data_IF_951230499473
#
_entry.id   IF_951230499473
#
_cell.length_a   1.000
_cell.length_b   1.000
_cell.length_c   1.000
_cell.angle_alpha   90.00
_cell.angle_beta   90.00
_cell.angle_gamma   90.00
#
_symmetry.space_group_name_H-M   'P 1'
#
loop_
_entity.id
_entity.type
_entity.pdbx_description
1 polymer ?
#
# COMPACT_ATOMS: atom_id res chain seq x y z
N UNK A 1 -57.74 -35.60 -1.00
CA UNK A 1 -57.13 -35.93 -0.01
C UNK A 1 -55.77 -35.54 0.05
N UNK A 2 -56.08 -34.56 1.12
CA UNK A 2 -54.87 -33.47 1.73
C UNK A 2 -53.21 -34.41 2.48
N UNK A 3 -52.23 -34.20 1.83
CA UNK A 3 -50.75 -34.23 2.86
C UNK A 3 -49.42 -32.89 2.60
N UNK A 4 -50.38 -32.06 3.43
CA UNK A 4 -49.26 -30.80 3.80
C UNK A 4 -47.58 -31.38 3.67
N UNK A 5 -47.26 -31.02 3.20
CA UNK A 5 -45.47 -31.21 4.05
C UNK A 5 -45.04 -30.09 4.36
N UNK A 6 -45.03 -29.84 6.08
CA UNK A 6 -44.72 -28.42 6.42
C UNK A 6 -43.04 -28.42 5.70
N UNK A 7 -42.35 -27.17 5.49
CA UNK A 7 -41.18 -26.83 5.13
C UNK A 7 -40.97 -26.29 6.16
N UNK A 8 -40.59 -26.84 7.29
CA UNK A 8 -39.28 -26.24 8.46
C UNK A 8 -38.50 -25.62 8.11
N UNK A 9 -38.32 -24.42 8.13
CA UNK A 9 -36.31 -23.70 7.89
C UNK A 9 -35.70 -23.76 8.92
N UNK A 10 -34.65 -24.72 9.02
CA UNK A 10 -33.50 -24.84 9.28
C UNK A 10 -33.14 -23.25 9.40
N UNK A 11 -32.49 -22.61 10.05
CA UNK A 11 -31.33 -21.45 9.81
C UNK A 11 -30.59 -22.47 9.94
N UNK A 12 -29.68 -22.52 8.64
CA UNK A 12 -27.76 -23.02 8.68
C UNK A 12 -26.94 -21.49 9.11
N UNK A 13 -26.81 -21.38 10.69
CA UNK A 13 -26.09 -20.60 10.94
C UNK A 13 -24.62 -21.57 10.32
N UNK A 14 -24.17 -20.90 8.88
CA UNK A 14 -23.16 -20.98 8.18
C UNK A 14 -21.88 -19.98 8.54
N UNK A 15 -21.46 -19.87 10.08
CA UNK A 15 -20.20 -19.45 10.03
C UNK A 15 -19.10 -20.24 9.13
N UNK A 16 -18.43 -19.27 7.95
CA UNK A 16 -17.71 -19.95 6.91
C UNK A 16 -16.20 -20.55 7.94
N UNK A 17 -16.55 -21.92 8.04
CA UNK A 17 -15.46 -22.61 8.69
C UNK A 17 -14.08 -22.90 7.97
N UNK A 18 -13.19 -22.27 8.56
CA UNK A 18 -11.34 -22.40 7.05
C UNK A 18 -11.52 -24.13 6.92
N UNK A 19 -10.80 -24.19 5.33
CA UNK A 19 -10.82 -25.41 5.02
C UNK A 19 -10.29 -26.46 6.48
N UNK A 20 -10.49 -28.14 6.69
CA UNK A 20 -9.37 -28.44 7.38
C UNK A 20 -8.27 -29.26 6.33
N UNK A 21 -7.62 -28.56 5.20
CA UNK A 21 -6.38 -28.20 4.64
C UNK A 21 -5.79 -27.37 5.03
N UNK A 22 -6.02 -26.16 5.90
CA UNK A 22 -5.15 -25.44 6.20
C UNK A 22 -4.35 -25.34 7.45
N UNK A 23 -3.44 -26.18 7.48
CA UNK A 23 -2.65 -26.24 9.05
C UNK A 23 -3.01 -25.17 9.28
N UNK A 24 -2.98 -25.21 10.91
CA UNK A 24 -2.83 -23.87 11.81
C UNK A 24 -1.55 -22.99 11.96
N UNK A 25 -1.31 -21.83 11.26
CA UNK A 25 -0.17 -21.43 10.89
C UNK A 25 0.63 -20.88 12.47
N UNK A 26 0.16 -21.75 13.55
CA UNK A 26 0.39 -21.10 14.83
C UNK A 26 2.25 -21.87 15.40
N UNK A 27 2.96 -22.53 14.34
CA UNK A 27 4.28 -23.31 14.94
C UNK A 27 5.05 -23.01 13.87
N UNK A 28 5.12 -22.14 12.77
CA UNK A 28 6.48 -22.26 12.11
C UNK A 28 7.41 -20.81 12.53
N UNK A 29 8.01 -20.57 13.93
CA UNK A 29 8.98 -19.55 14.06
C UNK A 29 10.06 -19.29 13.13
N UNK A 30 10.30 -18.83 12.16
CA UNK A 30 11.60 -18.19 11.10
C UNK A 30 12.83 -19.20 12.23
N UNK A 31 13.73 -19.73 11.17
CA UNK A 31 14.70 -20.08 11.71
C UNK A 31 15.88 -19.06 12.20
N UNK A 32 16.57 -18.63 13.57
CA UNK A 32 17.17 -17.59 13.95
C UNK A 32 18.35 -17.47 13.08
N UNK A 33 18.33 -16.59 12.01
CA UNK A 33 19.11 -15.54 11.83
C UNK A 33 20.02 -14.61 12.08
N UNK A 34 21.19 -15.00 12.81
CA UNK A 34 22.07 -14.07 14.02
C UNK A 34 21.68 -12.38 13.68
N UNK A 35 21.18 -11.53 14.69
CA UNK A 35 21.95 -10.62 15.41
C UNK A 35 21.23 -9.26 13.82
N UNK A 36 20.09 -9.25 13.56
CA UNK A 36 19.70 -7.96 12.40
C UNK A 36 18.36 -7.70 13.82
N UNK A 37 18.31 -7.11 14.65
CA UNK A 37 16.85 -6.36 15.48
C UNK A 37 16.40 -5.90 14.08
N UNK A 38 15.38 -6.51 13.59
CA UNK A 38 14.20 -5.93 12.84
C UNK A 38 13.67 -4.54 13.16
N UNK A 39 14.07 -3.68 12.86
CA UNK A 39 13.06 -2.81 13.56
C UNK A 39 11.76 -2.97 13.52
N UNK A 40 10.55 -2.95 14.40
CA UNK A 40 9.51 -2.29 14.34
C UNK A 40 8.89 -1.43 13.88
N UNK A 41 8.18 -0.88 12.78
CA UNK A 41 7.57 0.30 12.57
C UNK A 41 6.41 0.16 13.18
N UNK A 42 5.85 1.14 13.62
CA UNK A 42 4.87 1.32 14.67
C UNK A 42 3.88 2.67 13.19
N UNK A 43 2.46 2.28 13.38
CA UNK A 43 1.61 3.42 12.46
C UNK A 43 0.40 3.70 13.56
N UNK A 44 0.20 4.43 13.00
CA UNK A 44 -1.20 5.29 14.00
C UNK A 44 -1.83 6.14 13.23
N UNK A 45 -3.51 5.71 13.09
CA UNK A 45 -4.23 5.90 12.13
C UNK A 45 -5.24 6.74 12.36
N UNK A 46 -5.16 8.25 12.20
CA UNK A 46 -6.70 9.10 13.03
C UNK A 46 -7.70 9.14 12.08
N UNK A 47 -9.12 8.77 12.22
CA UNK A 47 -10.05 8.48 11.17
C UNK A 47 -11.74 8.53 11.90
N UNK A 48 -12.36 9.22 10.79
CA UNK A 48 -13.74 9.28 11.61
C UNK A 48 -14.53 8.01 11.89
N UNK A 49 -14.30 7.32 12.45
CA UNK A 49 -14.84 6.21 12.85
C UNK A 49 -16.04 5.71 12.12
N UNK A 50 -16.94 6.26 13.29
CA UNK A 50 -18.26 6.03 12.65
C UNK A 50 -18.68 6.45 11.55
N UNK A 51 -17.66 8.03 10.87
CA UNK A 51 -18.91 7.80 9.21
C UNK A 51 -18.09 6.59 8.18
N UNK A 52 -19.45 6.88 6.88
CA UNK A 52 -18.96 6.40 6.30
C UNK A 52 -17.83 6.48 5.38
N UNK A 53 -17.45 4.66 4.93
CA UNK A 53 -16.36 5.22 4.35
C UNK A 53 -16.46 5.63 2.96
N UNK A 54 -15.26 5.92 1.56
CA UNK A 54 -15.86 6.37 0.25
C UNK A 54 -15.47 4.37 -0.09
N UNK A 55 -15.12 3.42 0.67
CA UNK A 55 -15.13 1.84 0.12
C UNK A 55 -17.00 1.70 -0.31
N UNK A 56 -16.95 0.65 -0.93
CA UNK A 56 -18.11 0.26 -1.12
C UNK A 56 -18.27 -1.18 -1.02
N UNK A 57 -19.48 -1.63 -0.65
CA UNK A 57 -20.11 -2.95 0.06
C UNK A 57 -19.64 -3.48 -1.43
N UNK A 58 -19.49 -4.91 -1.91
CA UNK A 58 -19.54 -5.70 -3.10
C UNK A 58 -20.90 -5.64 -3.90
N UNK A 59 -21.27 -5.08 -5.14
CA UNK A 59 -22.35 -5.77 -5.99
C UNK A 59 -22.79 -7.11 -5.26
N UNK A 60 -24.02 -7.24 -5.19
CA UNK A 60 -25.40 -8.14 -4.93
C UNK A 60 -24.91 -9.10 -3.46
N UNK A 61 -24.24 -8.43 -2.61
CA UNK A 61 -24.58 -8.62 -1.22
C UNK A 61 -26.10 -7.49 -1.19
N UNK A 62 -26.90 -8.19 -0.71
CA UNK A 62 -28.18 -7.78 -0.33
C UNK A 62 -27.82 -6.24 0.64
N UNK A 63 -28.10 -5.31 0.90
CA UNK A 63 -28.38 -4.43 1.06
C UNK A 63 -28.89 -4.29 2.49
N UNK A 64 -30.10 -5.08 2.74
CA UNK A 64 -30.71 -5.08 3.50
C UNK A 64 -30.01 -5.62 4.71
N UNK A 65 -28.49 -6.45 4.74
CA UNK A 65 -27.95 -7.29 5.52
C UNK A 65 -27.10 -6.37 6.30
N UNK A 66 -26.86 -4.93 5.82
CA UNK A 66 -26.28 -4.11 6.47
C UNK A 66 -26.53 -2.55 6.88
N UNK A 67 -26.40 -1.89 8.18
CA UNK A 67 -27.11 -1.11 8.67
C UNK A 67 -26.85 0.19 8.02
N UNK A 68 -26.17 0.11 6.91
CA UNK A 68 -25.00 2.13 6.57
C UNK A 68 -25.11 1.14 5.01
N UNK A 69 -24.65 2.73 4.48
CA UNK A 69 -24.67 2.64 3.09
C UNK A 69 -23.14 2.20 2.14
N UNK A 70 -22.23 2.28 3.56
CA UNK A 70 -21.01 2.01 3.09
C UNK A 70 -20.15 0.96 4.92
N UNK A 71 -18.96 0.54 4.60
CA UNK A 71 -18.29 0.18 5.64
C UNK A 71 -17.82 1.31 6.36
N UNK A 72 -17.89 1.65 7.18
CA UNK A 72 -17.39 2.73 8.59
C UNK A 72 -16.13 2.59 8.11
N UNK A 73 -15.58 3.98 8.56
CA UNK A 73 -13.87 4.26 8.37
C UNK A 73 -12.64 3.63 9.35
N UNK A 74 -13.68 3.26 10.35
CA UNK A 74 -12.70 2.75 12.00
C UNK A 74 -12.46 0.72 10.88
N UNK A 75 -14.30 0.39 10.47
CA UNK A 75 -14.05 -1.42 9.82
C UNK A 75 -13.18 -1.38 8.94
N UNK A 76 -12.91 -0.38 7.91
CA UNK A 76 -11.82 -0.62 6.92
C UNK A 76 -10.43 -0.57 7.10
N UNK A 77 -10.11 1.01 8.16
CA UNK A 77 -8.47 0.76 8.95
C UNK A 77 -8.30 -0.24 9.90
N UNK A 78 -9.38 -0.91 10.64
CA UNK A 78 -9.27 -1.92 11.46
C UNK A 78 -8.55 -2.94 10.12
N UNK A 79 -9.63 -3.30 9.13
CA UNK A 79 -9.14 -4.34 8.26
C UNK A 79 -7.87 -4.17 7.57
N UNK A 80 -7.54 -2.72 7.60
CA UNK A 80 -5.90 -2.66 6.73
C UNK A 80 -4.78 -2.56 7.47
N UNK A 81 -5.01 -2.72 9.25
CA UNK A 81 -4.26 -2.85 10.28
C UNK A 81 -3.62 -4.39 10.32
N UNK A 82 -4.90 -4.82 10.32
CA UNK A 82 -4.49 -6.45 10.06
C UNK A 82 -3.79 -6.82 8.94
N UNK A 83 -4.11 -6.19 7.75
CA UNK A 83 -3.51 -6.61 6.82
C UNK A 83 -2.36 -6.00 6.62
N UNK A 84 -1.91 -4.93 7.14
CA UNK A 84 -0.27 -4.48 7.21
C UNK A 84 0.63 -5.29 8.39
N UNK A 85 -0.32 -5.85 9.21
CA UNK A 85 0.79 -6.43 10.03
C UNK A 85 0.76 -8.29 9.65
N UNK A 86 -0.02 -8.47 9.04
CA UNK A 86 -0.01 -9.61 8.07
C UNK A 86 0.66 -10.00 6.80
N UNK A 87 1.22 -9.03 6.17
CA UNK A 87 1.92 -8.73 4.90
C UNK A 87 3.19 -8.46 5.65
N UNK A 88 3.12 -7.93 6.48
CA UNK A 88 5.19 -7.62 7.43
C UNK A 88 4.70 -7.58 8.55
N UNK A 89 5.60 -8.97 8.87
CA UNK A 89 5.08 -9.11 10.28
C UNK A 89 5.98 -7.88 11.54
N UNK A 90 6.84 -6.85 10.62
CA UNK A 90 7.69 -5.90 11.24
C UNK A 90 6.52 -4.38 11.32
N UNK A 91 5.51 -4.63 10.57
CA UNK A 91 4.47 -3.59 10.35
C UNK A 91 3.80 -3.85 11.88
N UNK A 92 3.32 -2.66 12.92
CA UNK A 92 1.63 -2.67 12.88
C UNK A 92 1.09 -1.52 12.77
N UNK A 93 -0.19 -1.49 12.73
CA UNK A 93 -0.82 0.08 12.98
C UNK A 93 -1.95 -0.11 13.90
N UNK A 94 -2.22 1.01 15.17
CA UNK A 94 -3.09 1.40 16.06
C UNK A 94 -4.19 2.38 15.17
N UNK A 95 -5.45 1.97 14.88
CA UNK A 95 -6.42 2.89 14.52
C UNK A 95 -6.97 3.86 15.58
N UNK A 96 -6.90 4.87 16.14
CA UNK A 96 -7.73 5.76 16.43
C UNK A 96 -8.50 6.38 15.84
N UNK A 97 -10.04 6.90 16.66
CA UNK A 97 -11.36 7.66 16.61
C UNK A 97 -11.12 8.86 16.35
N UNK A 98 -11.60 9.98 15.90
CA UNK A 98 -11.76 11.54 16.25
C UNK A 98 -12.04 11.83 17.84
N UNK A 99 -13.08 10.62 17.97
CA UNK A 99 -13.92 11.47 19.24
C UNK A 99 -12.92 10.89 20.51
N UNK A 100 -11.65 10.10 20.34
CA UNK A 100 -10.82 9.62 21.55
C UNK A 100 -10.56 10.88 22.44
N UNK A 101 -10.24 10.67 23.59
CA UNK A 101 -9.33 11.77 24.53
C UNK A 101 -7.54 11.90 24.10
N UNK A 102 -7.96 13.13 24.26
CA UNK A 102 -6.08 14.08 23.91
C UNK A 102 -5.02 11.96 24.85
N UNK A 103 -6.02 11.84 25.71
CA UNK A 103 -4.28 11.16 26.46
C UNK A 103 -4.41 9.99 25.57
N UNK A 104 -5.55 9.33 24.99
CA UNK A 104 -5.42 7.99 24.01
C UNK A 104 -4.88 7.92 22.87
N UNK A 105 -5.04 9.29 22.51
CA UNK A 105 -4.39 9.75 21.00
C UNK A 105 -3.06 9.66 21.18
N UNK A 106 -2.85 10.63 22.56
CA UNK A 106 -1.02 10.33 22.64
C UNK A 106 -0.74 8.77 22.96
N UNK A 107 -1.11 8.25 23.68
CA UNK A 107 -0.59 7.10 24.00
C UNK A 107 -0.70 6.09 22.48
N UNK A 108 -1.49 6.13 22.00
CA UNK A 108 -1.31 5.26 20.62
C UNK A 108 -0.11 6.18 19.38
N UNK A 109 0.05 7.41 19.89
CA UNK A 109 1.53 8.42 18.73
C UNK A 109 2.44 8.06 19.38
N UNK A 110 2.52 7.45 20.94
CA UNK A 110 4.19 7.88 21.86
C UNK A 110 5.06 7.54 20.91
N UNK A 111 4.62 6.27 20.76
CA UNK A 111 5.72 5.08 19.79
C UNK A 111 5.56 5.07 18.49
N UNK A 112 4.98 6.04 17.90
CA UNK A 112 4.75 5.50 16.22
C UNK A 112 5.90 6.40 15.40
N UNK A 113 6.02 5.69 14.57
CA UNK A 113 7.01 6.16 13.37
C UNK A 113 6.43 6.92 12.16
N UNK A 114 5.46 6.76 12.05
CA UNK A 114 4.01 7.01 11.17
C UNK A 114 2.87 7.19 11.70
N UNK A 115 2.23 8.66 11.35
CA UNK A 115 0.75 8.32 11.10
C UNK A 115 0.39 8.92 10.07
N UNK A 116 -1.24 8.55 10.31
CA UNK A 116 -1.87 9.31 8.90
C UNK A 116 -3.35 9.58 9.65
N UNK A 117 -3.85 10.66 9.17
CA UNK A 117 -4.91 11.18 9.69
C UNK A 117 -6.07 11.55 8.57
N UNK A 118 -7.25 10.85 8.23
CA UNK A 118 -8.62 11.13 7.83
C UNK A 118 -9.30 11.68 7.74
N UNK A 119 -9.58 13.06 7.13
CA UNK A 119 -11.15 13.27 7.33
C UNK A 119 -11.26 14.18 8.02
N UNK A 120 -10.21 14.96 8.94
CA UNK A 120 -10.19 15.87 10.17
C UNK A 120 -10.62 17.51 9.77
N UNK A 121 -11.68 17.57 9.57
CA UNK A 121 -12.30 18.88 10.00
C UNK A 121 -12.81 19.95 10.53
N UNK A 122 -12.54 19.63 11.75
CA UNK A 122 -12.37 20.04 13.45
C UNK A 122 -11.49 20.56 14.10
N UNK A 123 -11.51 21.86 13.97
CA UNK A 123 -10.03 22.36 14.65
C UNK A 123 -9.37 22.12 15.64
N UNK A 124 -10.65 21.74 16.97
CA UNK A 124 -10.46 21.31 18.58
C UNK A 124 -9.83 19.67 18.24
N UNK A 125 -10.46 18.74 17.19
CA UNK A 125 -10.16 17.57 17.14
C UNK A 125 -8.60 17.30 16.42
N UNK A 126 -8.40 18.48 15.46
CA UNK A 126 -6.47 18.68 14.56
C UNK A 126 -5.61 19.12 15.46
N UNK A 127 -6.27 20.07 16.78
CA UNK A 127 -4.81 20.45 17.63
C UNK A 127 -4.85 19.31 18.47
N UNK A 128 -5.13 18.14 18.88
CA UNK A 128 -5.40 17.51 20.01
C UNK A 128 -4.25 16.53 19.13
N UNK A 129 -4.71 15.94 18.05
CA UNK A 129 -3.73 14.84 16.74
C UNK A 129 -2.14 15.85 16.38
N UNK A 130 -2.24 17.18 16.29
CA UNK A 130 -0.78 17.51 16.08
C UNK A 130 -0.12 17.63 17.50
N UNK A 131 -0.78 17.48 18.68
CA UNK A 131 0.04 17.71 19.96
C UNK A 131 0.24 15.96 20.34
N UNK A 132 -0.41 15.13 19.89
CA UNK A 132 -0.40 13.67 19.74
C UNK A 132 0.79 12.80 18.68
N UNK A 133 0.49 14.14 17.57
CA UNK A 133 2.00 13.46 16.59
C UNK A 133 3.28 14.54 16.72
N UNK A 134 3.14 15.16 17.54
CA UNK A 134 4.75 15.83 17.39
C UNK A 134 5.65 15.28 17.46
N UNK A 135 6.06 14.42 18.17
CA UNK A 135 7.17 13.14 18.10
C UNK A 135 7.20 12.41 16.97
N UNK A 136 5.99 12.56 16.19
CA UNK A 136 6.20 11.48 15.19
C UNK A 136 6.74 11.73 14.05
N UNK A 137 7.89 11.46 13.61
CA UNK A 137 8.52 11.75 11.91
C UNK A 137 8.00 11.72 10.92
N UNK A 138 7.13 10.96 10.53
CA UNK A 138 6.89 11.24 9.11
C UNK A 138 5.07 10.83 9.13
N UNK A 139 4.46 11.14 8.36
CA UNK A 139 3.07 10.88 7.88
C UNK A 139 2.26 11.85 7.35
N UNK A 140 1.23 11.51 7.01
CA UNK A 140 -0.05 13.07 5.95
C UNK A 140 -1.04 12.78 6.41
N UNK A 141 -2.12 14.12 6.45
CA UNK A 141 -3.16 14.51 6.31
C UNK A 141 -4.05 14.45 5.33
N UNK A 142 -4.65 13.40 4.88
CA UNK A 142 -5.50 13.24 4.28
C UNK A 142 -6.88 13.57 4.33
N UNK A 143 -7.66 14.48 3.03
CA UNK A 143 -8.95 15.00 3.32
C UNK A 143 -9.42 15.90 4.44
N UNK A 144 -7.90 16.09 4.88
CA UNK A 144 -8.18 16.83 6.53
C UNK A 144 -7.78 18.18 6.62
N UNK A 145 -8.75 19.39 5.80
CA UNK A 145 -8.22 20.58 5.95
C UNK A 145 -7.67 21.39 7.16
N UNK A 146 -8.33 21.21 7.97
CA UNK A 146 -7.89 21.67 9.87
C UNK A 146 -6.14 20.90 9.66
N UNK A 147 -5.70 20.24 9.08
CA UNK A 147 -4.63 19.92 9.78
C UNK A 147 -3.61 20.06 8.48
N UNK A 148 -3.90 21.05 7.43
CA UNK A 148 -3.02 21.29 5.88
C UNK A 148 -1.92 21.77 6.59
N UNK A 149 -0.71 21.23 5.86
CA UNK A 149 0.54 21.35 6.43
C UNK A 149 1.23 20.75 7.61
N UNK A 150 0.34 19.75 7.97
CA UNK A 150 0.87 18.89 8.83
C UNK A 150 2.40 17.54 8.08
N UNK A 151 1.59 17.39 6.49
CA UNK A 151 2.37 15.89 5.77
C UNK A 151 3.96 16.52 6.07
N UNK A 152 4.87 15.57 6.77
CA UNK A 152 6.05 15.23 7.12
C UNK A 152 6.59 13.92 6.37
N UNK A 153 8.03 14.03 6.38
CA UNK A 153 9.07 12.65 6.60
C UNK A 153 10.08 13.13 6.88
N UNK A 154 10.19 12.52 7.95
CA UNK A 154 11.36 12.40 8.84
C UNK A 154 11.54 13.41 9.84
N UNK A 155 10.32 14.07 9.67
CA UNK A 155 10.75 15.49 10.51
C UNK A 155 10.79 16.47 9.35
N UNK A 156 10.97 16.74 8.48
CA UNK A 156 11.12 17.43 7.27
C UNK A 156 9.64 17.67 6.70
N UNK A 157 9.11 18.96 6.94
CA UNK A 157 7.51 19.10 6.32
C UNK A 157 7.51 19.42 4.84
N UNK A 158 6.79 18.83 4.14
CA UNK A 158 6.03 18.59 2.82
C UNK A 158 5.68 20.16 2.64
N UNK A 159 6.75 21.13 2.76
CA UNK A 159 5.73 22.70 2.17
C UNK A 159 6.39 22.66 0.75
N UNK A 160 5.82 24.34 0.66
CA UNK A 160 5.82 24.92 -1.35
C UNK A 160 7.25 24.99 -1.07
N UNK A 161 8.35 24.90 -0.37
CA UNK A 161 9.42 25.61 -0.01
C UNK A 161 10.45 24.02 -0.83
N UNK A 162 9.84 23.06 -0.05
CA UNK A 162 10.77 21.99 -0.66
C UNK A 162 10.07 21.05 -1.31
N UNK A 163 9.03 21.11 -2.23
CA UNK A 163 8.27 21.25 -3.49
C UNK A 163 9.36 21.71 -4.38
N UNK A 164 9.57 23.25 -4.25
CA UNK A 164 10.51 23.99 -5.39
C UNK A 164 12.19 23.44 -5.35
N UNK A 165 12.82 22.67 -4.28
CA UNK A 165 14.07 22.08 -4.21
C UNK A 165 13.58 21.03 -5.14
N UNK A 166 12.83 20.27 -5.01
CA UNK A 166 12.50 18.90 -5.37
C UNK A 166 12.60 19.22 -6.91
N UNK A 167 12.10 20.08 -7.63
CA UNK A 167 12.22 20.44 -9.12
C UNK A 167 13.36 20.82 -9.37
N UNK A 168 14.06 21.60 -8.81
CA UNK A 168 15.20 22.32 -8.95
C UNK A 168 16.52 21.37 -9.45
N UNK A 169 16.47 20.46 -8.18
CA UNK A 169 17.23 18.57 -8.07
C UNK A 169 16.01 17.36 -8.36
N UNK A 170 16.27 17.47 -8.94
CA UNK A 170 14.95 15.77 -9.14
C UNK A 170 15.66 14.58 -8.29
N UNK A 171 16.94 14.34 -8.21
CA UNK A 171 17.21 13.14 -7.63
C UNK A 171 17.55 13.95 -6.04
N UNK A 172 17.27 14.82 -5.75
CA UNK A 172 18.00 15.24 -4.53
C UNK A 172 16.88 13.92 -3.29
N UNK A 173 17.32 14.08 -1.88
CA UNK A 173 16.39 13.40 -0.73
C UNK A 173 14.97 13.95 -0.86
N UNK A 174 14.69 15.18 -1.00
CA UNK A 174 13.80 16.18 -0.95
C UNK A 174 12.88 16.27 -1.81
N UNK A 175 12.96 15.34 -3.32
CA UNK A 175 12.51 15.11 -4.33
C UNK A 175 12.19 13.52 -4.25
N UNK A 176 12.62 12.67 -3.28
CA UNK A 176 12.24 11.41 -3.01
C UNK A 176 10.99 11.66 -1.67
N UNK A 177 11.29 12.55 -1.16
CA UNK A 177 10.10 12.44 -0.08
C UNK A 177 8.98 12.97 -0.38
N UNK A 178 9.08 14.17 -1.63
CA UNK A 178 7.99 15.13 -2.53
C UNK A 178 7.38 13.89 -3.05
N UNK A 179 7.81 13.11 -4.13
CA UNK A 179 7.50 11.93 -4.59
C UNK A 179 6.98 10.81 -3.98
N UNK A 180 7.40 10.46 -2.88
CA UNK A 180 6.64 9.58 -1.89
C UNK A 180 5.22 10.16 -1.30
N UNK A 181 5.13 11.20 -0.47
CA UNK A 181 4.05 11.80 -0.79
C UNK A 181 3.14 12.41 -1.66
N UNK A 182 3.34 12.61 -2.80
CA UNK A 182 2.44 12.72 -3.77
C UNK A 182 1.78 11.42 -4.42
N UNK A 183 2.76 10.01 -4.50
CA UNK A 183 1.91 9.01 -4.39
C UNK A 183 1.18 8.53 -3.50
N UNK A 184 1.41 8.86 -2.02
CA UNK A 184 0.77 8.48 -1.28
C UNK A 184 -0.61 8.74 -1.47
N UNK A 185 -0.96 10.18 -1.73
CA UNK A 185 -2.01 11.07 -1.84
C UNK A 185 -2.58 10.64 -3.38
N UNK A 186 -1.97 10.46 -4.37
CA UNK A 186 -2.59 9.45 -5.11
C UNK A 186 -3.20 8.39 -5.53
N UNK A 187 -2.23 7.63 -4.55
CA UNK A 187 -3.14 6.22 -4.28
C UNK A 187 -4.05 6.03 -3.46
N UNK A 188 -4.77 7.13 -2.30
CA UNK A 188 -5.59 7.62 -1.48
C UNK A 188 -6.97 7.97 -2.36
N UNK A 189 -6.54 8.67 -3.71
CA UNK A 189 -7.41 9.58 -4.37
C UNK A 189 -8.15 8.43 -5.62
N UNK A 190 -7.48 7.30 -5.29
CA UNK A 190 -7.76 6.29 -6.28
C UNK A 190 -9.28 5.20 -5.55
N UNK A 191 -9.30 5.76 -4.55
CA UNK A 191 -10.39 5.18 -4.20
C UNK A 191 -10.82 3.87 -3.73
N UNK A 192 -9.58 2.61 -3.53
CA UNK A 192 -9.77 1.21 -3.82
C UNK A 192 -9.25 0.78 -2.57
N UNK A 193 -9.42 -0.28 -1.94
CA UNK A 193 -8.82 -0.97 -0.93
C UNK A 193 -7.98 -1.33 -0.58
N UNK A 194 -7.00 -1.75 -2.18
CA UNK A 194 -5.52 -1.69 -2.62
C UNK A 194 -4.13 -0.93 -2.56
N UNK A 195 -5.06 0.25 -3.18
CA UNK A 195 -4.79 1.32 -2.80
C UNK A 195 -4.22 2.01 -1.65
N UNK A 196 -5.42 2.16 -0.73
CA UNK A 196 -5.41 2.16 0.67
C UNK A 196 -4.22 1.23 1.22
N UNK A 197 -4.16 0.27 1.11
CA UNK A 197 -2.97 -0.78 1.67
C UNK A 197 -2.02 0.10 1.29
N UNK A 198 -1.62 -0.10 0.07
CA UNK A 198 -0.56 0.30 -0.49
C UNK A 198 -0.02 1.50 0.26
N UNK A 199 -1.00 3.00 0.35
CA UNK A 199 -0.46 4.06 0.85
C UNK A 199 -0.02 3.25 2.23
N UNK A 200 0.14 2.55 2.87
CA UNK A 200 0.36 2.72 4.49
C UNK A 200 2.36 2.10 4.49
N UNK A 201 2.11 1.03 3.33
CA UNK A 201 3.29 0.52 2.93
C UNK A 201 4.40 1.75 2.48
N UNK A 202 3.74 2.80 1.60
CA UNK A 202 4.98 3.78 1.24
C UNK A 202 5.48 4.44 2.12
N UNK A 203 4.19 4.75 3.08
CA UNK A 203 4.68 5.43 4.20
C UNK A 203 5.48 4.97 5.01
N UNK A 204 5.53 4.02 5.40
CA UNK A 204 6.84 2.89 5.94
C UNK A 204 7.55 3.32 5.66
N UNK A 205 7.88 3.00 4.50
CA UNK A 205 9.40 3.00 3.78
C UNK A 205 10.12 4.27 3.66
N UNK A 206 8.70 5.35 3.09
CA UNK A 206 9.17 7.21 3.67
C UNK A 206 10.10 7.49 4.73
N UNK A 207 9.64 6.80 5.91
CA UNK A 207 10.22 6.61 7.18
C UNK A 207 11.69 6.17 7.99
N UNK A 208 12.08 5.51 6.79
CA UNK A 208 13.22 4.91 6.82
C UNK A 208 13.17 3.69 7.04
N UNK A 209 12.38 2.79 6.68
CA UNK A 209 12.23 1.37 7.26
C UNK A 209 12.07 0.43 5.77
N UNK A 210 13.21 -0.68 5.78
CA UNK A 210 13.23 -1.04 4.45
C UNK A 210 11.55 -1.59 4.31
N UNK A 211 11.09 -2.17 3.19
CA UNK A 211 9.10 -2.37 3.47
C UNK A 211 9.44 -3.33 1.67
N UNK A 212 9.96 -4.49 2.03
CA UNK A 212 10.10 -5.19 0.69
C UNK A 212 8.83 -5.44 -0.43
N UNK A 213 7.30 -5.61 -0.14
CA UNK A 213 6.43 -5.11 -1.05
C UNK A 213 6.26 -3.74 -1.43
N UNK A 214 7.34 -2.53 -1.00
CA UNK A 214 7.50 -1.33 -1.75
C UNK A 214 8.84 -1.56 -2.29
N UNK A 215 9.85 -2.06 -2.42
CA UNK A 215 11.23 -2.76 -2.92
C UNK A 215 11.10 -2.80 -4.25
N UNK A 216 9.75 -3.33 -4.95
CA UNK A 216 9.50 -3.69 -6.08
C UNK A 216 8.59 -2.07 -6.78
N UNK A 217 8.73 -1.44 -6.20
CA UNK A 217 8.51 0.56 -6.56
C UNK A 217 10.13 0.34 -6.76
N UNK A 218 10.69 0.39 -7.84
CA UNK A 218 12.34 0.71 -7.55
C UNK A 218 12.37 2.22 -8.07
N UNK A 219 12.56 2.64 -7.26
CA UNK A 219 13.14 4.09 -7.05
C UNK A 219 14.13 4.35 -8.46
N UNK A 220 14.29 5.62 -9.45
CA UNK A 220 14.88 5.72 -10.75
C UNK A 220 16.29 6.17 -9.47
N UNK A 221 17.17 5.69 -8.87
CA UNK A 221 18.32 6.03 -8.06
C UNK A 221 18.80 6.94 -8.93
N UNK A 222 19.89 7.66 -8.73
CA UNK A 222 21.47 8.11 -9.90
C UNK A 222 22.18 6.95 -10.14
N UNK A 223 22.22 5.90 -9.14
CA UNK A 223 23.04 4.73 -9.60
C UNK A 223 22.56 4.45 -11.04
N UNK A 224 20.88 3.95 -10.61
CA UNK A 224 20.11 3.38 -11.73
C UNK A 224 20.26 4.16 -13.25
N UNK A 225 19.96 5.64 -13.09
CA UNK A 225 20.36 6.44 -14.01
C UNK A 225 21.50 6.52 -14.42
N UNK A 226 22.58 6.34 -13.62
CA UNK A 226 23.96 6.53 -14.38
C UNK A 226 24.29 4.83 -15.02
N UNK A 227 23.99 3.75 -14.42
CA UNK A 227 23.86 2.42 -15.37
C UNK A 227 23.40 2.50 -16.23
N UNK A 228 22.22 3.10 -16.87
CA UNK A 228 21.32 2.96 -18.01
C UNK A 228 22.11 4.12 -18.56
N UNK A 229 22.46 5.09 -18.43
CA UNK A 229 23.24 6.15 -19.43
C UNK A 229 24.51 5.62 -19.54
N UNK A 230 25.23 4.96 -18.74
CA UNK A 230 26.20 4.67 -18.93
C UNK A 230 26.25 2.90 -19.84
N UNK A 231 25.16 2.32 -19.98
CA UNK A 231 25.22 0.64 -20.40
C UNK A 231 24.41 0.64 -21.75
N UNK A 232 23.38 1.29 -21.31
CA UNK A 232 22.03 1.54 -22.22
C UNK A 232 21.57 2.78 -22.95
N UNK A 233 22.91 3.63 -23.01
CA UNK A 233 22.52 4.82 -24.10
C UNK A 233 21.92 4.68 -25.71
N UNK A 234 22.82 3.59 -26.12
CA UNK A 234 22.39 4.24 -27.51
C UNK A 234 20.48 3.34 -27.78
N UNK A 235 20.24 2.30 -27.11
CA UNK A 235 18.93 1.94 -26.38
C UNK A 235 17.72 3.11 -25.87
N UNK A 236 18.89 3.68 -25.00
CA UNK A 236 17.60 4.64 -24.58
C UNK A 236 17.67 5.99 -25.51
N UNK A 237 18.26 6.36 -26.43
CA UNK A 237 19.05 7.17 -27.38
C UNK A 237 17.57 6.91 -28.83
N UNK A 238 17.89 5.73 -29.09
CA UNK A 238 16.66 5.10 -29.88
C UNK A 238 15.19 5.15 -29.94
N UNK A 239 14.90 4.47 -28.49
CA UNK A 239 13.57 4.51 -27.72
C UNK A 239 13.05 6.32 -27.80
N UNK A 240 14.04 7.03 -27.23
CA UNK A 240 12.73 8.65 -27.04
C UNK A 240 13.19 9.27 -28.53
N UNK A 241 14.07 8.38 -29.62
CA UNK A 241 13.98 8.86 -30.95
C UNK A 241 12.19 8.58 -31.28
N UNK A 242 12.33 7.31 -31.07
CA UNK A 242 10.59 6.47 -31.76
C UNK A 242 9.32 7.25 -30.66
N UNK A 243 8.66 7.69 -31.67
CA UNK A 243 7.17 8.39 -31.14
C UNK A 243 6.76 7.24 -30.09
N UNK A 244 6.76 5.94 -31.18
CA UNK A 244 6.45 4.89 -30.14
C UNK A 244 6.56 4.20 -28.57
N UNK A 245 7.86 4.31 -29.01
CA UNK A 245 8.64 3.59 -27.73
C UNK A 245 8.36 4.99 -26.71
N UNK A 246 8.39 6.02 -27.00
CA UNK A 246 7.78 7.47 -25.83
C UNK A 246 6.70 7.12 -25.18
N UNK A 247 5.81 6.77 -26.15
CA UNK A 247 4.53 6.52 -25.15
C UNK A 247 4.45 5.44 -24.81
N UNK A 248 5.19 4.24 -24.80
CA UNK A 248 5.36 3.12 -23.83
C UNK A 248 5.76 3.40 -22.82
N UNK A 249 7.49 4.18 -22.69
CA UNK A 249 7.65 4.68 -21.70
C UNK A 249 6.59 5.28 -20.56
N UNK A 250 5.87 6.59 -21.41
CA UNK A 250 5.10 7.64 -21.15
C UNK A 250 3.95 6.96 -20.32
N UNK A 251 3.43 5.73 -20.89
CA UNK A 251 1.76 5.16 -20.40
C UNK A 251 2.12 3.88 -19.21
N UNK A 252 3.62 3.54 -18.90
CA UNK A 252 3.81 2.72 -17.65
C UNK A 252 3.91 3.39 -16.77
N UNK A 253 4.57 4.84 -16.75
CA UNK A 253 4.97 5.70 -15.95
C UNK A 253 3.86 5.63 -15.50
N UNK A 254 2.28 6.04 -15.77
CA UNK A 254 1.33 6.43 -15.85
C UNK A 254 0.52 5.39 -14.87
N UNK A 255 1.04 4.43 -14.94
CA UNK A 255 0.38 3.17 -14.12
C UNK A 255 0.36 3.12 -13.15
N UNK A 256 1.35 4.13 -12.23
CA UNK A 256 1.87 3.61 -10.67
C UNK A 256 1.82 2.25 -10.40
N UNK A 257 2.70 2.06 -9.42
CA UNK A 257 3.40 0.98 -8.76
C UNK A 257 3.02 -0.39 -8.77
N UNK A 258 1.80 -0.98 -8.76
CA UNK A 258 0.84 -1.90 -8.63
C UNK A 258 -0.03 -2.50 -9.63
N UNK A 259 -0.07 -1.44 -10.41
CA UNK A 259 -1.51 -1.28 -11.65
C UNK A 259 -0.66 -2.32 -12.74
N UNK A 260 -0.20 -3.76 -12.46
CA UNK A 260 0.02 -4.98 -13.56
C UNK A 260 -1.14 -4.74 -14.36
N UNK A 261 -2.17 -4.96 -14.69
CA UNK A 261 -3.11 -4.91 -15.84
C UNK A 261 -2.65 -3.29 -16.51
N UNK A 262 -2.61 -2.15 -16.01
CA UNK A 262 -2.68 -1.11 -16.63
C UNK A 262 -0.86 -1.28 -17.28
N UNK A 263 -0.22 -1.48 -16.52
CA UNK A 263 1.31 -1.93 -17.28
C UNK A 263 1.82 -2.52 -17.91
N UNK A 264 0.89 -3.91 -18.36
CA UNK A 264 0.59 -5.00 -19.25
C UNK A 264 0.04 -4.35 -20.28
N UNK A 265 -1.31 -3.84 -20.58
CA UNK A 265 -1.93 -2.69 -21.40
C UNK A 265 -0.77 -2.09 -21.80
N UNK A 266 -0.38 -1.48 -21.64
CA UNK A 266 0.41 -0.38 -22.24
C UNK A 266 1.50 -0.96 -22.81
N UNK A 267 2.23 -1.47 -22.03
CA UNK A 267 3.80 -2.30 -23.00
C UNK A 267 2.85 -3.05 -23.77
N UNK A 268 1.59 -3.89 -23.78
CA UNK A 268 1.06 -4.33 -25.13
C UNK A 268 0.44 -3.91 -26.14
N UNK A 269 0.15 -2.41 -25.96
CA UNK A 269 -0.67 -1.61 -26.77
C UNK A 269 0.49 -0.47 -27.74
N UNK A 270 2.02 -0.78 -27.43
CA UNK A 270 3.09 0.52 -27.49
C UNK A 270 4.20 -0.14 -27.16
N UNK A 271 4.03 -1.36 -27.17
CA UNK A 271 5.66 -2.52 -27.29
C UNK A 271 6.13 -2.44 -29.03
N UNK A 272 7.47 -1.99 -29.14
CA UNK A 272 8.06 -1.66 -30.34
C UNK A 272 9.52 -2.50 -29.86
N UNK A 273 10.26 -2.53 -31.08
CA UNK A 273 11.64 -3.32 -31.02
C UNK A 273 12.55 -2.28 -30.23
N UNK A 274 12.41 -0.92 -30.43
CA UNK A 274 13.87 -0.50 -29.34
C UNK A 274 12.92 0.19 -27.69
N UNK A 275 11.75 -0.26 -27.72
CA UNK A 275 11.36 -0.58 -26.45
C UNK A 275 11.65 -1.42 -25.68
N UNK A 276 12.17 -2.73 -26.24
CA UNK A 276 12.40 -3.97 -26.45
C UNK A 276 13.86 -4.65 -25.98
N UNK A 277 14.41 -3.35 -26.92
CA UNK A 277 16.24 -3.67 -26.94
C UNK A 277 16.52 -2.76 -25.46
N UNK A 278 15.46 -1.90 -25.33
CA UNK A 278 15.65 -0.84 -24.03
C UNK A 278 16.18 -1.63 -22.98
N UNK A 279 14.42 -2.60 -22.28
CA UNK A 279 13.86 -3.41 -21.55
C UNK A 279 15.04 -4.12 -21.45
N UNK A 280 15.44 -5.01 -22.18
CA UNK A 280 16.72 -5.86 -22.13
C UNK A 280 17.65 -5.57 -21.49
N UNK A 281 17.73 -4.42 -22.19
CA UNK A 281 19.15 -3.65 -21.47
C UNK A 281 19.33 -3.08 -19.99
N UNK A 282 18.24 -2.17 -19.98
CA UNK A 282 18.00 -2.06 -18.95
C UNK A 282 17.80 -3.40 -17.31
N UNK A 283 17.11 -4.12 -18.02
CA UNK A 283 16.30 -5.23 -16.46
C UNK A 283 17.34 -6.51 -16.89
N UNK A 284 17.73 -7.16 -17.46
CA UNK A 284 18.41 -8.32 -17.60
C UNK A 284 20.07 -7.99 -18.57
N UNK A 285 20.48 -7.28 -19.26
CA UNK A 285 21.56 -7.17 -19.46
C UNK A 285 22.69 -6.77 -18.98
N UNK A 286 22.07 -5.90 -17.99
CA UNK A 286 23.16 -5.15 -16.98
C UNK A 286 22.21 -4.77 -15.28
N UNK A 287 21.38 -5.49 -15.43
CA UNK A 287 20.22 -4.86 -14.47
C UNK A 287 20.15 -3.99 -13.13
N UNK A 288 20.33 -2.85 -14.13
CA UNK A 288 20.25 -1.38 -13.42
C UNK A 288 19.48 -0.92 -12.87
N UNK A 289 18.53 -2.04 -12.40
CA UNK A 289 17.72 -1.46 -11.51
C UNK A 289 17.78 -2.17 -10.27
N UNK A 290 18.77 -3.22 -10.86
CA UNK A 290 18.97 -4.10 -9.01
C UNK A 290 17.94 -5.14 -8.90
N UNK A 291 17.32 -5.54 -9.98
CA UNK A 291 15.86 -6.55 -10.03
C UNK A 291 16.68 -8.29 -9.48
N UNK A 292 16.44 -8.58 -8.40
CA UNK A 292 16.65 -9.88 -7.45
C UNK A 292 15.25 -10.49 -7.06
N UNK A 293 14.83 -11.09 -7.99
CA UNK A 293 13.35 -11.98 -7.49
C UNK A 293 14.11 -13.21 -7.18
N UNK A 294 14.02 -13.36 -5.73
CA UNK A 294 14.13 -15.11 -4.90
C UNK A 294 13.17 -15.25 -4.91
N UNK A 295 13.00 -16.47 -6.33
CA UNK A 295 11.58 -17.79 -6.02
C UNK A 295 10.91 -17.96 -4.73
N UNK A 296 9.98 -17.39 -4.49
CA UNK A 296 9.02 -17.95 -3.39
C UNK A 296 9.12 -19.53 -3.55
N UNK A 297 9.70 -20.09 -2.22
CA UNK A 297 9.57 -21.80 -2.51
C UNK A 297 8.12 -21.90 -1.73
N UNK A 298 7.73 -21.28 -1.06
CA UNK A 298 5.95 -21.46 -0.45
C UNK A 298 5.24 -20.16 -0.86
N UNK A 299 4.00 -20.90 -0.85
CA UNK A 299 3.48 -22.01 -0.11
C UNK A 299 3.67 -23.53 -1.04
N UNK A 300 4.32 -24.47 -0.44
CA UNK A 300 4.41 -25.57 -1.57
C UNK A 300 2.61 -25.80 -1.07
N UNK A 301 1.94 -26.02 -2.06
CA UNK A 301 0.42 -26.67 -2.37
C UNK A 301 0.69 -28.10 -2.20
N UNK A 302 0.27 -28.72 -0.98
CA UNK A 302 0.26 -30.10 -1.15
C UNK A 302 -0.95 -30.30 -2.21
N UNK A 303 -0.57 -31.47 -3.23
CA UNK A 303 -2.24 -31.64 -4.04
C UNK A 303 -2.92 -31.81 -3.43
N UNK A 304 -4.06 -31.19 -3.85
CA UNK A 304 -6.33 -31.47 -3.26
C UNK A 304 -6.01 -32.80 -3.06
N UNK A 305 -6.57 -33.60 -2.25
CA UNK A 305 -6.50 -35.39 -2.44
C UNK A 305 -7.98 -35.47 -2.45
N UNK A 306 -8.85 -34.65 -2.15
CA UNK A 306 -10.29 -34.51 -2.46
C UNK A 306 -11.10 -33.57 -2.92
N UNK A 307 -12.01 -33.58 -4.12
CA UNK A 307 -12.78 -32.68 -4.54
C UNK A 307 -14.16 -33.16 -4.47
N UNK A 308 -15.28 -32.44 -3.51
CA UNK A 308 -16.50 -32.41 -3.60
C UNK A 308 -16.72 -33.72 -3.08
N UNK A 309 -15.64 -33.96 -1.40
CA UNK A 309 -16.21 -34.99 -1.23
C UNK A 309 -15.70 -36.69 -1.40
N UNK A 310 -15.16 -35.92 -2.78
CA UNK A 310 -14.48 -37.58 -3.98
C UNK A 310 -12.77 -37.43 -3.61
N UNK A 311 -12.43 -38.66 -3.75
CA UNK A 311 -11.09 -38.61 -4.11
C UNK A 311 -10.50 -38.00 -5.44
N UNK A 312 -9.42 -37.34 -5.66
CA UNK A 312 -9.05 -37.22 -7.01
C UNK A 312 -8.37 -37.61 -7.34
#
# INVERSE_FOLDING_TARGET
RASAWRRTAARANSALVPSPDVDDVVTMAPPPDDDVVTRRCALVAFVPYEKDSYLHYPEGIDGARFERAAPSYGEVWEHVARRVAWTDSTLSMEVVSHDASAADMARAAMNADVFVVIGCDDASVAKKIREACAGTPTGVALDSPALAGEDRVCYQPMDGLKAMEAKLIPWSQAARDVRSIDMVKDLFERKNHTDLYFMHLVLASASGIDVAAVDISQDITLGNVWCIGKNCNKQLRACYGNPMCKKSLDCVDACGLNDQVCTYQCIRSYENDEFEKLARCMLHSHNCLGNNAVRPEFPRVSPMQTFRGEPL
#
